data_IF_234509506375
#
_entry.id   IF_234509506375
#
_cell.length_a   1.000
_cell.length_b   1.000
_cell.length_c   1.000
_cell.angle_alpha   90.00
_cell.angle_beta   90.00
_cell.angle_gamma   90.00
#
_symmetry.space_group_name_H-M   'P 1'
#
loop_
_entity.id
_entity.type
_entity.pdbx_description
1 polymer ?
#
# COMPACT_ATOMS: atom_id res chain seq x y z
N UNK A 1 -25.04 -16.42 -21.38
CA UNK A 1 -24.94 -15.54 -19.85
C UNK A 1 -25.94 -14.84 -19.86
N UNK A 2 -26.86 -14.66 -20.50
CA UNK A 2 -27.63 -13.21 -21.11
C UNK A 2 -28.02 -12.79 -19.67
N UNK A 3 -28.30 -12.91 -18.44
CA UNK A 3 -28.78 -12.78 -17.49
C UNK A 3 -28.20 -12.54 -16.15
N UNK A 4 -26.83 -12.89 -15.71
CA UNK A 4 -25.79 -12.73 -14.74
C UNK A 4 -24.90 -11.44 -15.31
N UNK A 5 -25.01 -10.29 -15.03
CA UNK A 5 -24.60 -9.09 -15.18
C UNK A 5 -23.24 -9.03 -14.31
N UNK A 6 -22.45 -7.81 -15.33
CA UNK A 6 -21.10 -7.96 -14.56
C UNK A 6 -21.79 -7.44 -12.79
N UNK A 7 -22.29 -6.19 -12.75
CA UNK A 7 -22.81 -5.84 -11.52
C UNK A 7 -23.53 -7.00 -10.47
N UNK A 8 -23.71 -7.90 -10.95
CA UNK A 8 -24.30 -9.49 -10.22
C UNK A 8 -23.39 -10.08 -10.15
N UNK A 9 -22.28 -10.07 -10.81
CA UNK A 9 -20.90 -10.55 -10.22
C UNK A 9 -20.19 -9.93 -9.15
N UNK A 10 -19.85 -8.19 -9.22
CA UNK A 10 -19.68 -7.54 -8.28
C UNK A 10 -20.43 -7.82 -7.14
N UNK A 11 -21.66 -7.89 -7.64
CA UNK A 11 -22.49 -8.03 -5.87
C UNK A 11 -22.43 -9.01 -5.23
N UNK A 12 -22.04 -10.26 -5.91
CA UNK A 12 -21.75 -11.27 -5.16
C UNK A 12 -20.62 -11.71 -4.78
N UNK A 13 -19.39 -11.34 -5.45
CA UNK A 13 -18.13 -11.60 -4.77
C UNK A 13 -18.11 -10.30 -3.39
N UNK A 14 -18.51 -9.12 -3.58
CA UNK A 14 -18.45 -7.89 -2.42
C UNK A 14 -19.31 -8.63 -1.49
N UNK A 15 -20.51 -9.50 -1.55
CA UNK A 15 -21.52 -9.89 -0.81
C UNK A 15 -20.42 -11.02 0.28
N UNK A 16 -19.73 -12.10 -0.46
CA UNK A 16 -18.73 -13.01 -0.16
C UNK A 16 -17.66 -12.31 0.96
N UNK A 17 -16.86 -11.73 0.51
CA UNK A 17 -16.04 -10.74 1.42
C UNK A 17 -16.41 -9.86 2.25
N UNK A 18 -17.52 -9.06 2.44
CA UNK A 18 -17.84 -8.85 3.35
C UNK A 18 -18.74 -9.46 4.46
N UNK A 19 -19.45 -10.81 3.80
CA UNK A 19 -19.81 -12.05 4.83
C UNK A 19 -18.49 -13.53 5.26
N UNK A 20 -17.31 -13.08 4.76
CA UNK A 20 -16.28 -13.72 5.39
C UNK A 20 -16.25 -14.96 4.49
N UNK A 21 -17.04 -14.87 3.38
CA UNK A 21 -16.98 -17.01 2.70
C UNK A 21 -15.96 -17.15 2.25
N UNK A 22 -15.34 -18.42 2.61
CA UNK A 22 -13.88 -18.53 1.98
C UNK A 22 -13.86 -18.96 0.53
N UNK A 23 -14.89 -20.06 0.01
CA UNK A 23 -15.32 -20.13 -0.84
C UNK A 23 -16.26 -19.76 -2.07
N UNK A 24 -16.33 -20.71 -3.26
CA UNK A 24 -17.83 -20.23 -4.26
C UNK A 24 -18.93 -21.35 -3.68
N UNK A 25 -18.59 -22.22 -2.77
CA UNK A 25 -19.73 -22.97 -2.82
C UNK A 25 -20.25 -22.70 -1.15
N UNK A 26 -19.46 -22.75 -0.70
CA UNK A 26 -20.34 -21.34 0.86
C UNK A 26 -20.97 -20.23 0.42
N UNK A 27 -19.96 -19.55 -0.61
CA UNK A 27 -20.88 -18.00 -0.97
C UNK A 27 -22.21 -18.36 -1.59
N UNK A 28 -22.48 -19.77 -2.25
CA UNK A 28 -23.58 -19.96 -3.31
C UNK A 28 -24.46 -20.73 -1.68
N UNK A 29 -23.85 -21.88 -0.71
CA UNK A 29 -25.28 -22.07 0.32
C UNK A 29 -25.86 -20.47 0.70
N UNK A 30 -24.65 -19.31 0.85
CA UNK A 30 -25.36 -18.42 1.70
C UNK A 30 -26.13 -17.59 0.93
N UNK A 31 -25.70 -17.80 -0.63
CA UNK A 31 -27.61 -16.83 -1.05
C UNK A 31 -28.81 -18.01 -0.69
N UNK A 32 -28.60 -19.32 -0.67
CA UNK A 32 -30.08 -20.27 -0.86
C UNK A 32 -30.41 -19.71 0.59
N UNK A 33 -29.97 -19.81 1.97
CA UNK A 33 -29.80 -19.60 3.26
C UNK A 33 -31.11 -17.60 2.85
N UNK A 34 -30.22 -17.14 2.45
CA UNK A 34 -30.36 -15.37 2.48
C UNK A 34 -31.33 -15.40 1.36
N UNK A 35 -32.19 -16.41 0.68
CA UNK A 35 -32.85 -16.36 -0.95
C UNK A 35 -33.64 -15.01 -1.02
N UNK A 36 -34.42 -14.71 -0.13
CA UNK A 36 -35.51 -13.60 0.25
C UNK A 36 -35.13 -12.56 0.73
N UNK A 37 -33.52 -12.19 0.86
CA UNK A 37 -32.87 -11.00 0.82
C UNK A 37 -31.82 -10.78 -0.33
N UNK A 38 -31.90 -11.53 -1.45
CA UNK A 38 -31.18 -11.09 -2.35
C UNK A 38 -31.45 -10.23 -3.40
N UNK A 39 -33.02 -10.02 -3.12
CA UNK A 39 -33.47 -8.59 -4.08
C UNK A 39 -33.05 -7.37 -3.57
N UNK A 40 -32.88 -7.80 -2.24
CA UNK A 40 -32.47 -5.94 -1.91
C UNK A 40 -31.34 -6.08 -1.78
N UNK A 41 -29.92 -7.01 -2.18
CA UNK A 41 -29.04 -6.78 -2.81
C UNK A 41 -28.71 -6.33 -4.21
N UNK A 42 -29.60 -6.50 -5.03
CA UNK A 42 -29.89 -5.79 -6.52
C UNK A 42 -29.41 -7.43 -7.16
N UNK A 43 -29.62 -8.58 -6.57
CA UNK A 43 -29.09 -9.72 -7.33
C UNK A 43 -30.19 -10.17 -8.12
N UNK A 44 -31.65 -10.00 -8.13
CA UNK A 44 -32.70 -10.40 -8.74
C UNK A 44 -33.11 -11.48 -8.09
N UNK A 45 -34.19 -12.38 -8.40
CA UNK A 45 -34.88 -13.16 -7.74
C UNK A 45 -34.62 -14.84 -7.89
N UNK A 46 -33.55 -15.11 -9.16
CA UNK A 46 -33.15 -16.05 -9.29
C UNK A 46 -31.88 -16.53 -9.19
N UNK A 47 -31.73 -17.66 -8.11
CA UNK A 47 -30.95 -18.27 -8.01
C UNK A 47 -29.81 -18.26 -8.41
N UNK A 48 -28.39 -18.01 -8.26
CA UNK A 48 -27.17 -17.66 -8.61
C UNK A 48 -26.57 -19.28 -8.65
N UNK A 49 -26.64 -20.00 -10.23
CA UNK A 49 -26.06 -21.02 -9.79
C UNK A 49 -24.41 -21.04 -9.66
N UNK A 50 -23.52 -21.58 -8.88
CA UNK A 50 -21.98 -21.80 -8.74
C UNK A 50 -21.43 -21.83 -9.98
N UNK A 51 -21.95 -22.71 -10.68
CA UNK A 51 -21.28 -23.01 -12.40
C UNK A 51 -21.12 -21.53 -13.31
N UNK A 52 -22.42 -20.41 -12.68
CA UNK A 52 -22.56 -19.32 -13.55
C UNK A 52 -21.42 -18.57 -12.76
N UNK A 53 -21.05 -18.22 -11.92
CA UNK A 53 -20.63 -17.35 -11.07
C UNK A 53 -18.64 -17.82 -11.21
N UNK A 54 -18.08 -18.95 -11.03
CA UNK A 54 -17.26 -19.72 -12.29
C UNK A 54 -16.86 -19.32 -13.27
N UNK A 55 -17.55 -19.30 -14.14
CA UNK A 55 -17.33 -19.26 -15.68
C UNK A 55 -17.43 -17.43 -15.64
N UNK A 56 -18.32 -16.85 -14.96
CA UNK A 56 -18.01 -15.09 -15.04
C UNK A 56 -16.77 -15.30 -14.40
N UNK A 57 -16.10 -15.52 -13.50
CA UNK A 57 -15.03 -15.10 -12.74
C UNK A 57 -13.90 -15.47 -13.82
N UNK A 58 -13.91 -17.10 -14.51
CA UNK A 58 -12.97 -17.30 -15.67
C UNK A 58 -12.98 -16.56 -17.02
N UNK A 59 -14.02 -15.94 -17.64
CA UNK A 59 -14.28 -15.15 -18.69
C UNK A 59 -14.18 -13.58 -18.51
N UNK A 60 -14.73 -13.13 -17.53
CA UNK A 60 -14.71 -11.77 -17.83
C UNK A 60 -13.08 -11.30 -17.22
N UNK A 61 -13.03 -9.82 -18.28
CA UNK A 61 -11.66 -9.50 -17.91
C UNK A 61 -11.32 -8.62 -16.36
N UNK A 62 -10.93 -8.61 -16.05
CA UNK A 62 -10.44 -8.32 -14.68
C UNK A 62 -10.24 -6.76 -14.43
N UNK A 63 -10.02 -6.17 -15.45
CA UNK A 63 -9.65 -5.17 -15.64
C UNK A 63 -11.16 -3.84 -15.24
N UNK A 64 -12.44 -4.77 -15.90
CA UNK A 64 -13.90 -3.81 -15.35
C UNK A 64 -13.73 -3.96 -14.09
N UNK A 65 -12.85 -4.69 -13.12
CA UNK A 65 -13.37 -4.49 -11.66
C UNK A 65 -12.53 -3.61 -11.48
N UNK A 66 -11.36 -3.19 -12.05
CA UNK A 66 -9.91 -3.05 -11.29
C UNK A 66 -10.52 -0.90 -11.91
N UNK A 67 -10.78 -0.68 -13.48
CA UNK A 67 -11.76 0.15 -13.18
C UNK A 67 -12.39 0.94 -12.33
N UNK A 68 -13.37 -0.27 -12.13
CA UNK A 68 -14.27 0.63 -11.25
C UNK A 68 -13.61 0.98 -9.89
N UNK A 69 -12.56 -0.12 -9.26
CA UNK A 69 -12.31 0.64 -8.18
C UNK A 69 -11.41 1.93 -7.92
N UNK A 70 -10.90 2.29 -9.12
CA UNK A 70 -9.70 3.47 -9.59
C UNK A 70 -10.99 4.85 -9.29
N UNK A 71 -12.06 4.58 -9.97
CA UNK A 71 -13.57 4.98 -9.47
C UNK A 71 -13.67 5.55 -8.58
N UNK A 72 -14.02 4.53 -8.03
CA UNK A 72 -14.65 4.43 -6.54
C UNK A 72 -13.60 4.92 -5.34
N UNK A 73 -12.13 5.16 -5.52
CA UNK A 73 -11.55 5.21 -4.76
C UNK A 73 -11.42 7.00 -5.08
N UNK A 74 -11.49 7.32 -6.21
CA UNK A 74 -11.55 8.86 -6.34
C UNK A 74 -13.01 9.52 -6.19
N UNK A 75 -14.37 8.83 -6.01
CA UNK A 75 -15.04 9.56 -5.47
C UNK A 75 -14.98 9.60 -4.30
N UNK A 76 -14.31 8.64 -3.77
CA UNK A 76 -14.09 8.69 -2.27
C UNK A 76 -13.20 9.82 -1.28
N UNK A 77 -11.99 9.44 -2.33
CA UNK A 77 -11.25 10.55 -2.02
C UNK A 77 -12.15 12.59 -2.04
N UNK A 78 -12.72 12.67 -2.71
CA UNK A 78 -13.67 14.01 -3.34
C UNK A 78 -14.44 14.53 -1.96
N UNK A 79 -14.99 13.18 -1.28
CA UNK A 79 -15.52 13.31 0.20
C UNK A 79 -15.41 13.56 1.37
N UNK A 80 -14.08 12.76 1.30
CA UNK A 80 -13.57 13.20 2.56
C UNK A 80 -12.29 13.49 2.67
N UNK A 81 -12.66 14.72 3.35
CA UNK A 81 -11.24 15.72 3.30
C UNK A 81 -10.65 16.21 4.90
N UNK A 82 -9.79 15.46 5.28
CA UNK A 82 -9.24 15.45 6.78
C UNK A 82 -7.56 16.68 6.63
N UNK A 83 -7.66 16.69 7.75
CA UNK A 83 -6.07 18.08 7.65
C UNK A 83 -5.39 17.27 8.76
N UNK A 84 -5.12 16.05 8.56
CA UNK A 84 -4.73 15.48 9.80
C UNK A 84 -2.67 16.00 10.25
N UNK A 85 -2.49 16.41 9.34
CA UNK A 85 -0.61 16.86 8.66
C UNK A 85 -0.32 17.92 8.87
N UNK A 86 -1.84 18.96 8.58
CA UNK A 86 -1.43 20.54 8.37
C UNK A 86 -0.38 20.64 7.21
N UNK A 87 -0.42 19.97 6.06
CA UNK A 87 0.60 20.07 5.03
C UNK A 87 0.03 20.11 4.13
N UNK A 88 1.09 21.20 3.07
CA UNK A 88 0.66 21.88 1.79
C UNK A 88 1.08 20.31 0.72
N UNK A 89 0.49 19.81 0.71
CA UNK A 89 0.35 18.49 -0.51
C UNK A 89 -0.45 16.94 0.44
N UNK A 90 -0.48 15.98 -0.33
CA UNK A 90 -1.22 14.91 -0.37
C UNK A 90 -0.25 13.95 0.83
N UNK A 91 -0.53 13.01 1.71
CA UNK A 91 0.66 11.84 2.46
C UNK A 91 0.10 10.33 2.40
N UNK A 92 0.91 9.81 1.49
CA UNK A 92 0.79 8.55 1.31
C UNK A 92 1.64 7.53 2.23
N UNK A 93 0.98 6.48 2.95
CA UNK A 93 1.67 5.53 2.83
C UNK A 93 1.77 4.41 2.08
N UNK A 94 2.82 3.60 1.49
CA UNK A 94 2.59 2.66 0.92
C UNK A 94 3.34 1.40 1.44
N UNK A 95 2.34 0.27 1.31
CA UNK A 95 2.35 -1.16 1.78
C UNK A 95 1.97 -2.08 1.00
N UNK A 96 2.15 -3.38 1.72
CA UNK A 96 2.02 -4.63 0.57
C UNK A 96 1.77 -5.67 1.32
N UNK A 97 0.33 -6.16 1.08
CA UNK A 97 -0.25 -7.19 1.95
C UNK A 97 0.16 -8.87 0.52
N UNK A 98 0.43 -9.46 1.36
CA UNK A 98 0.72 -11.23 0.53
C UNK A 98 -0.49 -12.12 0.86
N UNK A 99 -1.21 -12.35 -0.37
CA UNK A 99 -2.37 -13.15 -0.60
C UNK A 99 -1.83 -14.64 -0.99
N UNK A 100 -2.08 -15.97 0.06
CA UNK A 100 -1.87 -17.06 -0.50
C UNK A 100 -2.63 -17.50 -1.35
N UNK A 101 -1.61 -18.27 -2.15
CA UNK A 101 -2.64 -18.96 -3.44
C UNK A 101 -2.33 -20.45 -3.50
N UNK A 102 -3.16 -21.18 -3.60
CA UNK A 102 -3.17 -22.93 -3.87
C UNK A 102 -2.18 -22.68 -5.09
N UNK A 103 -1.19 -23.46 -5.08
CA UNK A 103 -0.08 -24.02 -6.52
C UNK A 103 -0.77 -24.74 -7.55
N UNK A 104 -1.54 -25.71 -6.75
CA UNK A 104 -2.19 -26.73 -8.08
C UNK A 104 -2.68 -26.02 -9.03
N UNK A 105 -3.91 -24.84 -8.51
CA UNK A 105 -4.65 -24.04 -9.15
C UNK A 105 -3.92 -22.92 -9.80
N UNK A 106 -2.70 -22.53 -9.06
CA UNK A 106 -2.18 -20.88 -9.82
C UNK A 106 -0.72 -21.40 -9.66
N UNK A 107 -0.64 -21.74 -10.16
CA UNK A 107 0.82 -22.58 -10.82
C UNK A 107 1.81 -21.15 -11.20
N UNK A 108 1.39 -20.03 -11.86
CA UNK A 108 2.22 -19.15 -12.31
C UNK A 108 2.20 -18.28 -11.05
N UNK A 109 1.49 -18.55 -9.86
CA UNK A 109 2.20 -17.33 -8.84
C UNK A 109 3.22 -17.78 -7.96
N UNK A 110 4.01 -18.91 -8.27
CA UNK A 110 5.25 -19.59 -7.02
C UNK A 110 5.92 -18.64 -6.75
N UNK A 111 5.83 -18.48 -5.93
CA UNK A 111 7.01 -17.57 -4.76
C UNK A 111 7.95 -18.41 -3.79
N UNK A 112 7.57 -19.59 -3.42
CA UNK A 112 8.63 -20.10 -2.66
C UNK A 112 8.52 -21.56 -3.33
N UNK A 113 9.13 -22.78 -3.05
CA UNK A 113 9.15 -24.06 -3.22
C UNK A 113 8.23 -24.66 -3.11
N UNK A 114 7.02 -24.67 -2.11
CA UNK A 114 5.58 -24.94 -2.25
C UNK A 114 4.61 -24.24 -1.86
N UNK A 115 4.61 -22.75 -2.15
CA UNK A 115 3.70 -21.60 -1.56
C UNK A 115 3.19 -21.20 -2.69
N UNK A 116 2.40 -20.57 -3.56
CA UNK A 116 1.77 -19.67 -4.53
C UNK A 116 0.70 -18.28 -3.78
N UNK A 117 1.30 -17.23 -4.24
CA UNK A 117 0.78 -16.12 -3.77
C UNK A 117 0.86 -14.79 -4.49
N UNK A 118 -0.20 -14.19 -4.57
CA UNK A 118 0.00 -12.86 -5.33
C UNK A 118 0.44 -11.63 -4.12
N UNK A 119 0.83 -10.68 -4.59
CA UNK A 119 0.87 -9.63 -3.27
C UNK A 119 -0.18 -7.92 -4.17
N UNK A 120 -0.42 -7.87 -3.25
CA UNK A 120 -1.68 -6.51 -3.66
C UNK A 120 -0.74 -5.14 -3.06
N UNK A 121 -0.16 -4.40 -3.52
CA UNK A 121 0.62 -3.16 -3.22
C UNK A 121 -0.24 -2.15 -3.27
N UNK A 122 -0.92 -1.45 -2.04
CA UNK A 122 -1.44 0.02 -1.39
C UNK A 122 -0.97 0.65 -1.12
N UNK A 123 -1.30 1.76 -2.06
CA UNK A 123 -0.74 3.89 -1.82
C UNK A 123 -2.22 3.74 -0.86
N UNK A 124 -1.92 4.27 -0.03
CA UNK A 124 -2.80 4.41 0.74
C UNK A 124 -2.98 6.08 1.03
N UNK A 125 -3.76 6.75 0.91
CA UNK A 125 -3.95 8.18 1.17
C UNK A 125 -4.60 8.45 2.61
N UNK A 126 -3.40 9.00 3.54
CA UNK A 126 -3.37 9.08 5.32
C UNK A 126 -4.22 10.16 5.61
N UNK A 127 -4.55 11.05 4.73
CA UNK A 127 -5.76 12.32 5.25
C UNK A 127 -7.39 11.69 4.58
N UNK A 128 -7.51 11.09 3.20
CA UNK A 128 -8.72 10.72 3.05
C UNK A 128 -8.90 9.43 3.51
N UNK A 129 -7.77 8.50 4.02
CA UNK A 129 -8.08 7.31 4.84
C UNK A 129 -8.78 6.35 3.35
N UNK A 130 -8.19 6.28 2.50
CA UNK A 130 -9.04 5.60 1.93
C UNK A 130 -7.48 5.06 0.66
N UNK A 131 -7.52 4.37 -0.30
CA UNK A 131 -6.80 3.92 -1.46
C UNK A 131 -6.50 4.44 -1.95
N UNK A 132 -5.37 5.08 -2.67
CA UNK A 132 -5.01 6.18 -3.95
C UNK A 132 -4.67 5.59 -4.94
N UNK A 133 -3.99 4.32 -4.81
CA UNK A 133 -3.66 3.55 -6.09
C UNK A 133 -3.45 1.88 -5.53
N UNK A 134 -3.65 0.79 -6.12
CA UNK A 134 -3.03 -0.25 -6.21
C UNK A 134 -2.57 -1.01 -7.45
N UNK A 135 -1.56 -2.42 -7.05
CA UNK A 135 -1.17 -2.94 -7.91
C UNK A 135 -1.09 -4.06 -7.40
N UNK A 136 -1.39 -4.99 -8.24
CA UNK A 136 -1.31 -6.73 -7.98
C UNK A 136 0.35 -7.59 -8.64
N UNK A 137 1.18 -7.83 -8.41
CA UNK A 137 2.06 -8.84 -8.51
C UNK A 137 2.36 -9.92 -8.16
N UNK A 138 2.99 -10.65 -8.43
CA UNK A 138 3.48 -12.51 -8.24
C UNK A 138 3.81 -11.95 -6.38
N UNK A 139 4.11 -13.33 -5.73
CA UNK A 139 4.25 -12.57 -4.34
C UNK A 139 6.34 -13.23 -4.72
N UNK A 140 6.35 -13.53 -6.04
CA UNK A 140 8.18 -13.51 -5.83
C UNK A 140 8.37 -12.28 -6.52
N UNK A 141 8.28 -10.89 -6.39
CA UNK A 141 8.28 -9.38 -6.61
C UNK A 141 8.80 -8.65 -5.55
N UNK A 142 10.14 -8.38 -5.16
CA UNK A 142 10.65 -7.61 -4.43
C UNK A 142 9.41 -6.24 -4.04
N UNK A 143 9.17 -5.94 -2.84
CA UNK A 143 8.32 -4.77 -2.59
C UNK A 143 8.93 -3.45 -3.54
N UNK A 144 9.79 -3.64 -3.49
CA UNK A 144 10.89 -2.08 -3.54
C UNK A 144 10.92 -2.24 -5.12
N UNK A 145 10.55 -3.24 -5.68
CA UNK A 145 9.73 -2.90 -7.10
C UNK A 145 9.00 -2.57 -7.78
N UNK A 146 7.79 -2.53 -6.94
CA UNK A 146 6.37 -2.15 -7.13
C UNK A 146 6.45 -0.80 -6.55
N UNK A 147 7.42 -0.05 -6.15
CA UNK A 147 7.63 1.48 -6.06
C UNK A 147 7.54 2.11 -7.41
N UNK A 148 8.26 1.57 -8.65
CA UNK A 148 8.26 2.00 -9.73
C UNK A 148 6.50 2.29 -10.57
N UNK A 149 5.45 1.81 -10.46
CA UNK A 149 4.37 1.41 -10.78
C UNK A 149 3.77 3.03 -10.39
N UNK A 150 4.19 3.18 -8.67
CA UNK A 150 3.70 4.55 -8.14
C UNK A 150 3.22 5.52 -8.91
N UNK A 151 2.13 6.24 -9.23
CA UNK A 151 2.13 7.72 -9.72
C UNK A 151 2.67 8.80 -8.62
N UNK A 152 3.66 9.04 -8.63
CA UNK A 152 4.14 10.02 -7.91
C UNK A 152 3.46 11.24 -8.16
N UNK A 153 3.25 12.46 -7.33
CA UNK A 153 2.49 13.56 -7.38
C UNK A 153 3.66 14.56 -6.82
N UNK A 154 3.87 15.49 -7.64
CA UNK A 154 4.68 16.76 -7.16
C UNK A 154 4.25 17.52 -5.65
N UNK A 155 4.93 17.71 -4.83
CA UNK A 155 4.74 18.34 -3.53
C UNK A 155 4.02 17.07 -2.53
N UNK A 156 3.91 15.67 -3.03
CA UNK A 156 3.19 15.05 -2.11
C UNK A 156 4.33 14.30 -1.04
N UNK A 157 3.69 13.42 -0.08
CA UNK A 157 4.83 12.74 1.16
C UNK A 157 4.69 11.41 0.43
N UNK A 158 5.67 10.46 1.18
CA UNK A 158 5.43 9.01 0.62
C UNK A 158 6.24 8.43 1.52
N UNK A 159 5.33 7.76 2.56
CA UNK A 159 6.07 6.61 3.77
C UNK A 159 5.97 5.08 3.51
N UNK A 160 7.40 4.61 3.66
CA UNK A 160 7.64 3.49 3.38
C UNK A 160 7.92 2.83 4.39
N UNK A 161 7.82 1.81 4.55
CA UNK A 161 8.95 0.74 5.60
C UNK A 161 9.92 0.22 5.02
N UNK A 162 10.97 0.06 6.08
CA UNK A 162 12.36 -0.69 5.41
C UNK A 162 12.49 -1.41 4.58
N UNK A 163 11.44 -2.32 3.87
CA UNK A 163 11.64 -3.06 2.77
C UNK A 163 11.61 -2.48 1.37
N UNK A 164 11.53 -1.21 1.30
CA UNK A 164 11.48 -0.10 0.56
C UNK A 164 12.81 0.67 0.46
N UNK A 165 13.86 0.69 0.66
CA UNK A 165 15.14 0.91 0.55
C UNK A 165 16.09 0.82 -0.09
N UNK A 166 14.91 1.31 -1.75
CA UNK A 166 15.64 0.99 -2.93
C UNK A 166 16.12 2.91 -3.25
N UNK A 167 16.88 3.04 -3.22
CA UNK A 167 17.78 4.60 -3.46
C UNK A 167 17.54 4.85 -4.89
N UNK A 168 17.45 4.02 -5.39
CA UNK A 168 17.00 5.08 -7.18
C UNK A 168 15.77 5.30 -7.46
N UNK A 169 14.83 4.47 -6.56
CA UNK A 169 13.92 4.72 -6.53
C UNK A 169 13.31 6.19 -5.60
N UNK A 170 13.92 5.92 -4.96
CA UNK A 170 13.72 7.16 -4.00
C UNK A 170 14.24 7.96 -4.27
N UNK A 171 15.18 8.38 -5.05
CA UNK A 171 15.52 9.46 -5.85
C UNK A 171 14.59 10.30 -7.19
N UNK A 172 14.14 9.27 -7.69
CA UNK A 172 12.78 9.41 -8.45
C UNK A 172 11.78 10.55 -7.68
N UNK A 173 11.52 10.31 -6.63
CA UNK A 173 10.30 10.90 -5.69
C UNK A 173 11.08 12.15 -5.05
N UNK A 174 12.41 12.30 -5.44
CA UNK A 174 12.98 13.12 -4.77
C UNK A 174 13.45 14.97 -5.85
N UNK A 175 13.17 13.70 -7.43
CA UNK A 175 12.96 15.22 -8.73
C UNK A 175 11.65 15.61 -8.80
N UNK A 176 10.58 15.16 -8.58
CA UNK A 176 9.51 16.30 -8.88
C UNK A 176 9.29 16.79 -7.40
N UNK A 177 9.88 17.63 -7.05
CA UNK A 177 9.88 18.25 -5.63
C UNK A 177 8.74 17.23 -4.92
N UNK A 178 8.57 16.42 -4.53
CA UNK A 178 7.72 15.32 -3.36
C UNK A 178 8.64 14.76 -2.44
N UNK A 179 8.64 14.64 -1.79
CA UNK A 179 8.82 13.94 -0.39
C UNK A 179 8.30 12.55 0.08
N UNK A 180 9.49 12.19 0.72
CA UNK A 180 9.62 10.30 1.49
C UNK A 180 10.29 10.64 2.50
N UNK A 181 9.50 9.78 3.23
CA UNK A 181 10.26 9.29 4.90
C UNK A 181 10.26 7.60 4.84
N UNK A 182 11.21 7.30 4.93
CA UNK A 182 11.51 5.73 4.48
C UNK A 182 12.14 5.51 6.01
N UNK A 183 11.73 4.26 6.52
CA UNK A 183 12.64 3.86 7.86
C UNK A 183 14.02 2.72 7.80
N UNK A 184 15.05 3.33 8.03
CA UNK A 184 16.14 3.41 7.96
C UNK A 184 16.87 1.69 7.66
N UNK A 185 17.46 1.45 7.12
CA UNK A 185 18.35 0.13 7.58
C UNK A 185 19.25 0.28 8.13
N UNK A 186 19.90 -0.98 9.00
CA UNK A 186 20.53 -0.83 10.17
C UNK A 186 21.87 -0.69 9.83
N UNK A 187 22.79 -1.20 8.57
CA UNK A 187 24.04 -0.95 8.16
C UNK A 187 23.61 0.08 6.87
N UNK A 188 23.83 0.84 7.04
CA UNK A 188 24.01 2.43 6.17
C UNK A 188 25.34 2.97 6.32
N UNK A 189 25.99 2.90 5.19
CA UNK A 189 27.36 3.12 5.22
C UNK A 189 27.35 5.12 5.23
N UNK A 190 27.35 6.03 5.53
CA UNK A 190 27.19 7.47 5.71
C UNK A 190 28.22 8.24 6.15
N UNK A 191 28.65 9.28 5.79
CA UNK A 191 29.48 10.70 6.23
C UNK A 191 27.92 11.34 6.55
N UNK A 192 28.31 11.97 8.28
CA UNK A 192 27.93 12.90 8.91
C UNK A 192 28.20 14.46 8.35
N UNK A 193 27.14 15.08 7.16
CA UNK A 193 27.69 16.68 6.95
C UNK A 193 27.60 17.40 8.05
N UNK A 194 26.14 17.30 8.90
CA UNK A 194 26.18 18.47 9.63
C UNK A 194 25.20 17.75 10.70
N UNK A 195 25.15 17.77 11.72
CA UNK A 195 24.17 18.02 13.26
C UNK A 195 23.77 18.77 14.04
N UNK A 196 22.73 18.58 14.34
CA UNK A 196 21.56 19.50 15.30
C UNK A 196 21.85 19.25 16.36
N UNK A 197 22.50 20.39 17.21
CA UNK A 197 22.93 19.83 18.41
C UNK A 197 21.87 19.86 19.75
N UNK A 198 20.84 21.01 19.51
CA UNK A 198 19.61 21.05 20.46
C UNK A 198 18.26 20.10 20.01
N UNK A 199 18.17 18.61 20.38
CA UNK A 199 17.49 18.11 20.07
C UNK A 199 16.10 17.85 21.19
N UNK A 200 14.73 17.96 20.84
CA UNK A 200 13.83 17.51 21.39
C UNK A 200 13.51 16.39 21.75
N UNK A 201 12.77 16.01 23.34
CA UNK A 201 12.74 14.82 23.82
C UNK A 201 12.61 13.63 22.79
N UNK A 202 12.91 12.35 23.48
CA UNK A 202 12.70 11.35 22.15
C UNK A 202 13.58 11.25 21.08
N UNK A 203 14.08 12.26 20.43
CA UNK A 203 15.29 12.32 19.66
C UNK A 203 16.45 12.31 19.48
N UNK A 204 17.05 11.46 19.33
CA UNK A 204 18.26 10.40 19.78
C UNK A 204 19.25 11.49 18.35
N UNK A 205 19.20 11.49 17.17
CA UNK A 205 19.77 12.00 15.73
C UNK A 205 19.24 12.70 14.98
N UNK A 206 19.07 13.51 14.43
CA UNK A 206 18.86 14.48 14.08
C UNK A 206 20.27 14.81 13.01
N UNK A 207 20.43 14.35 11.99
CA UNK A 207 21.41 14.52 10.55
C UNK A 207 21.45 14.82 9.61
N UNK A 208 22.20 15.78 8.67
CA UNK A 208 22.11 15.56 7.11
C UNK A 208 23.37 14.65 6.81
N UNK A 209 22.88 13.37 6.09
CA UNK A 209 24.09 12.59 5.89
C UNK A 209 24.54 12.96 4.02
N UNK A 210 25.37 11.77 3.74
CA UNK A 210 25.61 12.02 2.87
C UNK A 210 26.04 10.16 2.53
N UNK A 211 25.76 9.37 1.56
CA UNK A 211 25.87 7.76 1.39
C UNK A 211 27.43 7.61 1.23
N UNK A 212 28.48 7.18 1.17
CA UNK A 212 29.91 6.72 1.11
C UNK A 212 30.04 5.12 0.51
N UNK A 213 29.37 4.30 0.44
CA UNK A 213 29.00 3.50 -0.10
C UNK A 213 29.10 3.75 -1.92
N UNK A 214 29.59 3.72 -2.80
CA UNK A 214 29.74 3.85 -4.02
C UNK A 214 28.29 3.26 -4.42
N UNK A 215 27.99 2.34 -4.38
CA UNK A 215 26.67 1.92 -4.95
C UNK A 215 25.40 2.37 -4.60
N UNK A 216 25.13 3.22 -3.49
CA UNK A 216 24.28 3.49 -2.88
C UNK A 216 24.67 5.20 -3.15
N UNK A 217 25.40 5.57 -3.02
CA UNK A 217 25.70 7.16 -3.64
C UNK A 217 25.57 7.70 -4.91
N UNK A 218 25.84 6.46 -5.84
CA UNK A 218 25.40 6.45 -7.42
C UNK A 218 23.82 6.80 -7.52
N UNK A 219 22.68 5.85 -6.73
CA UNK A 219 21.82 5.88 -6.71
C UNK A 219 20.75 6.75 -6.14
N UNK A 220 21.45 7.28 -5.01
CA UNK A 220 20.97 8.74 -4.91
C UNK A 220 22.02 9.67 -4.42
N UNK A 221 22.86 10.56 -5.29
CA UNK A 221 24.02 11.48 -4.73
C UNK A 221 23.62 12.74 -3.98
N UNK A 222 22.21 13.15 -3.65
CA UNK A 222 22.20 13.92 -3.03
C UNK A 222 21.94 13.51 -1.45
N UNK A 223 22.05 14.66 -0.83
CA UNK A 223 22.32 14.85 1.08
C UNK A 223 20.81 14.56 1.59
N UNK A 224 20.61 13.75 2.76
CA UNK A 224 19.64 13.23 2.89
C UNK A 224 19.70 13.46 4.56
N UNK A 225 18.48 13.48 5.44
CA UNK A 225 18.39 13.55 6.78
C UNK A 225 17.99 12.49 7.01
N UNK A 226 18.67 11.84 8.25
CA UNK A 226 18.61 11.00 9.08
C UNK A 226 18.21 11.28 10.37
N UNK A 227 16.87 11.15 10.86
CA UNK A 227 16.04 10.96 12.31
C UNK A 227 16.10 10.01 12.98
N UNK A 228 16.95 9.88 13.99
CA UNK A 228 16.27 8.75 14.76
C UNK A 228 16.19 9.17 16.45
N UNK A 229 14.89 8.31 16.71
CA UNK A 229 13.84 8.14 17.81
C UNK A 229 13.91 6.93 18.28
N UNK A 230 13.38 7.19 19.71
CA UNK A 230 13.55 6.58 20.48
C UNK A 230 11.61 6.65 20.96
N UNK A 231 11.07 5.57 20.60
CA UNK A 231 10.15 4.89 20.90
C UNK A 231 9.42 4.64 22.42
N UNK A 232 8.90 5.14 23.05
CA UNK A 232 8.77 4.99 24.55
C UNK A 232 8.07 3.73 25.13
N UNK A 233 6.53 3.67 24.18
CA UNK A 233 5.69 2.52 23.84
C UNK A 233 6.12 1.15 23.81
N UNK A 234 6.81 1.38 22.80
CA UNK A 234 7.64 -0.15 21.90
C UNK A 234 8.95 -0.38 22.32
N UNK A 235 9.49 0.69 23.35
CA UNK A 235 10.65 0.22 24.18
C UNK A 235 11.97 0.50 22.69
N UNK A 236 11.87 0.74 21.64
CA UNK A 236 12.93 0.36 20.95
C UNK A 236 13.21 2.17 19.83
N UNK A 237 14.40 1.70 19.18
CA UNK A 237 14.90 2.56 18.23
C UNK A 237 14.42 2.72 17.10
N UNK A 238 13.80 3.95 16.21
CA UNK A 238 13.42 3.70 14.89
C UNK A 238 14.55 4.89 14.56
N UNK A 239 14.93 4.75 13.38
CA UNK A 239 15.80 5.33 12.29
C UNK A 239 14.87 5.87 11.00
N UNK A 240 15.02 7.01 10.34
CA UNK A 240 14.91 7.75 9.40
C UNK A 240 14.88 8.33 8.33
N UNK A 241 15.36 7.92 7.13
CA UNK A 241 15.85 8.78 6.12
C UNK A 241 14.70 9.67 5.54
N UNK A 242 14.59 10.98 4.78
CA UNK A 242 13.99 11.81 4.00
C UNK A 242 14.64 13.16 3.49
N UNK A 243 14.32 13.65 2.52
CA UNK A 243 14.70 14.69 1.92
C UNK A 243 13.60 15.71 2.33
N UNK A 244 12.96 15.41 3.12
CA UNK A 244 11.60 16.33 3.71
C UNK A 244 12.46 17.52 4.84
N UNK A 245 13.77 18.14 4.29
CA UNK A 245 14.09 19.24 5.41
C UNK A 245 13.51 20.36 5.99
N UNK A 246 12.38 20.56 5.41
CA UNK A 246 11.80 21.49 6.07
C UNK A 246 10.88 20.51 7.18
N UNK A 247 10.33 19.58 7.39
CA UNK A 247 9.91 19.25 8.49
C UNK A 247 10.82 19.42 9.94
N UNK A 248 10.34 19.33 10.69
CA UNK A 248 10.94 19.25 12.43
C UNK A 248 11.07 17.41 12.54
N UNK A 249 12.13 17.29 13.79
CA UNK A 249 12.43 16.19 13.79
C UNK A 249 11.36 15.49 14.31
N UNK A 250 10.15 15.98 15.16
CA UNK A 250 8.99 15.17 15.89
C UNK A 250 8.28 14.93 15.27
N UNK A 251 7.97 15.83 13.74
CA UNK A 251 6.90 15.05 12.60
C UNK A 251 7.28 14.40 12.24
N UNK A 252 8.26 13.72 12.05
CA UNK A 252 8.96 12.62 10.58
C UNK A 252 8.29 11.43 11.92
N UNK A 253 8.47 11.39 12.99
CA UNK A 253 8.08 9.82 13.69
C UNK A 253 6.38 9.78 13.50
N UNK A 254 5.41 10.79 13.45
CA UNK A 254 3.96 11.04 13.72
C UNK A 254 3.56 10.00 11.87
N UNK A 255 4.03 10.63 11.06
CA UNK A 255 3.94 9.82 9.72
C UNK A 255 4.11 8.58 9.61
N UNK A 256 4.56 7.57 10.50
CA UNK A 256 4.59 6.29 10.57
C UNK A 256 4.35 5.70 11.76
N UNK A 257 3.67 6.05 12.80
CA UNK A 257 2.52 5.67 13.70
C UNK A 257 1.24 4.98 13.19
N UNK A 258 0.89 6.10 12.56
CA UNK A 258 -0.36 6.26 11.67
C UNK A 258 -0.90 4.56 10.93
N UNK A 259 0.69 4.35 9.95
CA UNK A 259 1.25 3.35 9.20
C UNK A 259 0.85 1.87 10.00
N UNK A 260 0.56 1.30 11.66
CA UNK A 260 0.44 0.40 12.62
C UNK A 260 -0.34 0.56 13.18
N UNK A 261 -1.42 0.69 12.54
CA UNK A 261 -3.07 0.49 13.30
C UNK A 261 -4.40 -0.39 12.37
#
# INVERSE_FOLDING_TARGET
MKHFTCWNQLLAMMFGQLSNRENLRDLIVAFETHRAKQYHLGLGRKPIAKTTLALANHNRDYRIFEDFAFYMMEQARKKRVTDIFKLKGNVYAFDSTTIPLCLSVFWWAKFRKKKGGIKAHVLYDLESQVPAFFHISTASVYDSKAMKEIPYESGSYYVFDRGYNAFKELFKIHQPESFFIVRAKKKLQYKCCKWRRRLPKNILTDAVIEFTEYNSYRKYPEKLRLVKFYDEEQDREFAFLTNAFHLTAPEIPIFTRIDGR
#
